data_IF_823829870918
#
_entry.id   IF_823829870918
#
_cell.length_a   1.000
_cell.length_b   1.000
_cell.length_c   1.000
_cell.angle_alpha   90.00
_cell.angle_beta   90.00
_cell.angle_gamma   90.00
#
_symmetry.space_group_name_H-M   'P 1'
#
loop_
_entity.id
_entity.type
_entity.pdbx_description
1 polymer ?
#
# COMPACT_ATOMS: atom_id res chain seq x y z
N UNK A 1 12.50 -5.74 -50.86
CA UNK A 1 12.39 -6.13 -49.69
C UNK A 1 10.48 -6.94 -50.38
N UNK A 2 10.53 -8.35 -50.57
CA UNK A 2 9.27 -8.71 -50.82
C UNK A 2 8.47 -8.58 -49.41
N UNK A 3 7.21 -8.16 -49.22
CA UNK A 3 6.10 -8.18 -48.64
C UNK A 3 5.81 -9.65 -48.09
N UNK A 4 5.94 -10.15 -47.02
CA UNK A 4 5.96 -11.61 -46.58
C UNK A 4 4.62 -11.38 -46.80
N UNK A 5 3.98 -12.61 -46.41
CA UNK A 5 2.62 -13.17 -46.69
C UNK A 5 2.09 -12.37 -45.35
N UNK A 6 0.76 -12.16 -45.59
CA UNK A 6 -0.25 -11.32 -44.60
C UNK A 6 -0.31 -12.06 -43.07
N UNK A 7 -0.45 -11.20 -42.10
CA UNK A 7 -0.62 -12.15 -40.43
C UNK A 7 -1.99 -12.59 -40.30
N UNK A 8 -3.16 -12.17 -41.32
CA UNK A 8 -4.33 -13.64 -41.58
C UNK A 8 -4.28 -14.62 -42.39
N UNK A 9 -3.04 -15.00 -43.10
CA UNK A 9 -2.59 -16.22 -43.99
C UNK A 9 -1.21 -17.15 -42.68
N UNK A 10 -0.51 -16.44 -42.42
CA UNK A 10 0.26 -16.63 -40.86
C UNK A 10 -0.52 -17.93 -39.93
N UNK A 11 -1.64 -16.88 -39.57
CA UNK A 11 -2.65 -17.00 -38.53
C UNK A 11 -3.58 -18.17 -39.12
N UNK A 12 -3.95 -18.23 -40.28
CA UNK A 12 -4.70 -19.65 -40.83
C UNK A 12 -3.49 -20.92 -40.98
N UNK A 13 -2.69 -20.38 -41.10
CA UNK A 13 -1.46 -21.80 -41.68
C UNK A 13 -1.19 -22.06 -39.91
N UNK A 14 -0.97 -21.20 -38.94
CA UNK A 14 -0.77 -21.64 -37.76
C UNK A 14 -1.69 -22.53 -37.01
N UNK A 15 -3.11 -21.77 -37.20
CA UNK A 15 -4.35 -22.66 -36.47
C UNK A 15 -4.38 -24.37 -37.43
N UNK A 16 -3.63 -24.24 -38.16
CA UNK A 16 -3.42 -25.87 -38.70
C UNK A 16 -2.50 -26.71 -38.13
N UNK A 17 -1.39 -25.89 -37.22
CA UNK A 17 -0.62 -26.89 -36.36
C UNK A 17 1.41 -26.19 -37.73
N UNK A 18 0.60 -25.70 -38.22
CA UNK A 18 2.14 -24.77 -38.98
C UNK A 18 2.98 -23.97 -37.75
N UNK A 19 4.13 -24.75 -37.62
CA UNK A 19 4.59 -24.42 -36.52
C UNK A 19 5.60 -23.07 -36.88
N UNK A 20 6.21 -22.92 -38.88
CA UNK A 20 7.10 -22.39 -39.01
C UNK A 20 6.36 -21.05 -39.68
N UNK A 21 4.65 -21.25 -39.69
CA UNK A 21 4.13 -19.74 -39.93
C UNK A 21 3.67 -19.26 -38.74
N UNK A 22 3.26 -19.90 -37.43
CA UNK A 22 3.39 -19.38 -35.87
C UNK A 22 4.60 -18.48 -35.27
N UNK A 23 5.89 -19.30 -35.86
CA UNK A 23 7.37 -18.83 -35.99
C UNK A 23 7.54 -17.27 -36.21
N UNK A 24 6.95 -17.15 -37.55
CA UNK A 24 6.87 -15.97 -38.21
C UNK A 24 6.26 -14.61 -37.47
N UNK A 25 4.99 -15.04 -37.42
CA UNK A 25 4.63 -14.49 -36.96
C UNK A 25 4.89 -13.96 -35.26
N UNK A 26 5.20 -14.87 -34.79
CA UNK A 26 6.25 -14.22 -33.24
C UNK A 26 7.27 -13.23 -33.48
N UNK A 27 8.32 -13.89 -34.15
CA UNK A 27 9.52 -13.28 -34.75
C UNK A 27 8.94 -11.55 -35.33
N UNK A 28 7.94 -11.17 -36.26
CA UNK A 28 7.43 -10.15 -36.46
C UNK A 28 6.78 -9.57 -35.77
N UNK A 29 5.82 -9.73 -34.37
CA UNK A 29 5.72 -9.38 -33.23
C UNK A 29 6.17 -9.36 -32.01
N UNK A 30 7.12 -9.68 -31.56
CA UNK A 30 8.15 -10.03 -30.94
C UNK A 30 8.65 -8.82 -30.06
N UNK A 31 9.05 -7.92 -31.17
CA UNK A 31 9.67 -6.60 -30.41
C UNK A 31 8.66 -5.71 -29.73
N UNK A 32 7.49 -5.99 -30.58
CA UNK A 32 6.00 -4.75 -29.85
C UNK A 32 5.54 -5.45 -28.57
N UNK A 33 6.09 -6.50 -28.18
CA UNK A 33 5.50 -7.60 -26.91
C UNK A 33 6.37 -7.09 -26.15
N UNK A 34 7.37 -6.95 -26.06
CA UNK A 34 8.97 -7.21 -25.32
C UNK A 34 8.83 -5.51 -24.95
N UNK A 35 8.39 -4.53 -25.90
CA UNK A 35 8.25 -3.41 -25.64
C UNK A 35 7.16 -3.34 -24.54
N UNK A 36 6.07 -3.79 -24.41
CA UNK A 36 4.99 -3.66 -23.78
C UNK A 36 5.01 -4.53 -22.38
N UNK A 37 6.00 -5.31 -22.07
CA UNK A 37 6.09 -6.19 -21.20
C UNK A 37 7.51 -5.44 -20.33
N UNK A 38 8.25 -4.64 -21.04
CA UNK A 38 9.04 -3.79 -20.56
C UNK A 38 8.64 -2.61 -20.27
N UNK A 39 7.40 -1.67 -20.36
CA UNK A 39 6.96 -0.96 -19.95
C UNK A 39 5.76 -1.43 -18.86
N UNK A 40 5.23 -2.55 -18.76
CA UNK A 40 4.33 -3.02 -17.76
C UNK A 40 5.09 -3.53 -16.11
N UNK A 41 6.64 -3.86 -16.60
CA UNK A 41 7.42 -4.34 -15.58
C UNK A 41 8.59 -3.64 -15.17
N UNK A 42 8.88 -3.41 -14.12
CA UNK A 42 10.09 -2.76 -13.80
C UNK A 42 11.37 -3.74 -14.03
N UNK A 43 11.30 -4.69 -13.74
CA UNK A 43 12.76 -5.75 -14.02
C UNK A 43 12.95 -5.92 -15.07
N UNK A 44 14.06 -6.08 -16.19
CA UNK A 44 14.42 -6.18 -17.19
C UNK A 44 14.06 -7.64 -17.49
N UNK A 45 14.57 -8.73 -16.19
CA UNK A 45 14.78 -9.68 -16.77
C UNK A 45 12.82 -10.67 -16.94
N UNK A 46 12.01 -9.76 -16.14
CA UNK A 46 10.53 -10.29 -15.90
C UNK A 46 10.32 -10.37 -17.40
N UNK A 47 10.55 -9.13 -17.98
CA UNK A 47 10.09 -8.70 -19.13
C UNK A 47 10.11 -9.77 -20.27
N UNK A 48 11.43 -10.40 -20.39
CA UNK A 48 12.15 -11.18 -21.07
C UNK A 48 11.02 -12.57 -20.51
N UNK A 49 10.52 -13.08 -19.36
CA UNK A 49 9.95 -14.19 -18.90
C UNK A 49 8.73 -13.92 -19.12
N UNK A 50 8.27 -12.98 -18.96
CA UNK A 50 6.72 -13.05 -19.23
C UNK A 50 6.30 -12.58 -20.82
N UNK A 51 7.42 -12.12 -21.91
CA UNK A 51 7.16 -12.52 -23.25
C UNK A 51 7.46 -13.96 -23.38
N UNK A 52 8.27 -14.74 -23.33
CA UNK A 52 7.94 -16.38 -22.99
C UNK A 52 6.69 -16.70 -22.81
N UNK A 53 6.22 -17.02 -21.17
CA UNK A 53 5.08 -16.81 -20.87
C UNK A 53 4.15 -16.29 -21.82
N UNK A 54 3.93 -15.56 -22.40
CA UNK A 54 2.77 -15.08 -23.71
C UNK A 54 3.01 -15.63 -24.76
N UNK A 55 4.05 -15.66 -25.50
CA UNK A 55 3.96 -16.74 -26.66
C UNK A 55 3.76 -18.07 -26.56
N UNK A 56 3.52 -18.41 -25.74
CA UNK A 56 3.36 -20.21 -25.25
C UNK A 56 1.85 -19.92 -24.56
N UNK A 57 0.93 -19.11 -24.31
CA UNK A 57 -0.40 -18.67 -24.07
C UNK A 57 -0.99 -18.10 -25.20
N UNK A 58 -0.18 -18.00 -26.24
CA UNK A 58 -0.72 -17.27 -28.29
C UNK A 58 -0.37 -18.91 -28.53
N UNK A 59 0.53 -19.28 -28.48
CA UNK A 59 0.28 -20.95 -29.37
C UNK A 59 -0.78 -21.51 -28.95
N UNK A 60 -0.85 -21.58 -27.46
CA UNK A 60 -2.23 -22.81 -27.23
C UNK A 60 -3.97 -21.75 -27.01
N UNK A 61 -3.50 -20.66 -27.82
CA UNK A 61 -4.64 -19.93 -27.75
C UNK A 61 -5.24 -19.36 -28.79
N UNK A 62 -4.16 -19.40 -30.28
CA UNK A 62 -4.45 -19.03 -31.37
C UNK A 62 -6.01 -19.00 -31.94
N UNK A 63 -6.41 -19.95 -31.34
CA UNK A 63 -8.12 -20.38 -32.24
C UNK A 63 -8.93 -19.47 -31.61
N UNK A 64 -8.73 -18.84 -30.61
CA UNK A 64 -9.18 -17.66 -29.32
C UNK A 64 -9.39 -16.22 -30.56
N UNK A 65 -8.47 -15.99 -30.95
CA UNK A 65 -8.06 -14.88 -31.80
C UNK A 65 -9.20 -14.80 -33.21
N UNK A 66 -10.15 -13.81 -32.61
CA UNK A 66 -11.05 -13.25 -33.61
C UNK A 66 -10.76 -12.72 -34.55
N UNK A 67 -9.68 -11.92 -35.20
CA UNK A 67 -9.80 -11.18 -36.06
C UNK A 67 -8.08 -11.53 -36.83
N UNK A 68 -8.27 -12.21 -37.06
CA UNK A 68 -6.76 -12.65 -38.15
C UNK A 68 -5.46 -11.67 -38.45
N UNK A 69 -6.35 -10.24 -38.96
CA UNK A 69 -5.02 -9.32 -38.79
C UNK A 69 -4.53 -8.52 -37.98
N UNK A 70 -5.25 -8.96 -36.39
CA UNK A 70 -5.06 -8.57 -35.28
C UNK A 70 -4.00 -9.20 -34.38
N UNK A 71 -3.22 -9.81 -34.95
CA UNK A 71 -2.28 -11.02 -34.32
C UNK A 71 -1.76 -10.29 -33.51
N UNK A 72 -0.31 -9.10 -33.88
CA UNK A 72 -0.25 -7.96 -32.89
C UNK A 72 -0.36 -7.34 -31.58
N UNK A 73 -1.58 -6.72 -31.64
CA UNK A 73 -2.01 -6.41 -31.02
C UNK A 73 -2.72 -7.42 -29.73
N UNK A 74 -3.41 -8.51 -30.18
CA UNK A 74 -3.87 -9.79 -29.39
C UNK A 74 -2.54 -10.02 -28.59
N UNK A 75 -1.29 -10.48 -28.96
CA UNK A 75 -0.17 -10.86 -28.55
C UNK A 75 0.34 -9.59 -27.40
N UNK A 76 0.15 -9.04 -27.91
CA UNK A 76 0.77 -7.55 -26.81
C UNK A 76 -0.17 -7.34 -25.64
N UNK A 77 -1.69 -7.99 -25.65
CA UNK A 77 -2.70 -8.02 -24.83
C UNK A 77 -2.64 -9.22 -23.69
N UNK A 78 -2.09 -10.48 -24.74
CA UNK A 78 -1.25 -11.58 -23.62
C UNK A 78 -0.26 -11.25 -22.93
N UNK A 79 0.37 -10.34 -23.39
CA UNK A 79 2.04 -10.23 -22.66
C UNK A 79 1.23 -9.39 -21.84
N UNK A 80 0.71 -8.11 -21.60
CA UNK A 80 0.21 -7.53 -20.53
C UNK A 80 -0.81 -7.86 -19.09
N UNK A 81 -1.12 -9.17 -19.94
CA UNK A 81 -2.27 -9.62 -19.01
C UNK A 81 -0.82 -10.64 -17.99
N UNK A 82 -0.22 -11.15 -18.53
CA UNK A 82 1.08 -12.22 -17.85
C UNK A 82 1.98 -11.10 -17.21
N UNK A 83 2.26 -10.09 -17.49
CA UNK A 83 2.88 -8.79 -16.93
C UNK A 83 2.22 -8.86 -15.47
N UNK A 84 0.94 -9.11 -15.34
CA UNK A 84 -0.10 -8.09 -14.44
C UNK A 84 -0.10 -9.51 -13.41
N UNK A 85 -0.34 -10.20 -13.91
CA UNK A 85 -0.14 -11.76 -13.32
C UNK A 85 0.85 -11.90 -12.56
N UNK A 86 2.42 -11.70 -13.20
CA UNK A 86 3.57 -12.01 -12.54
C UNK A 86 4.00 -10.99 -11.50
N UNK A 87 3.26 -9.47 -11.73
CA UNK A 87 3.36 -8.55 -10.71
C UNK A 87 2.43 -8.75 -9.51
N UNK A 88 1.38 -9.12 -9.18
CA UNK A 88 0.79 -10.04 -8.44
C UNK A 88 1.07 -10.67 -7.55
N UNK A 89 1.53 -12.00 -8.26
CA UNK A 89 2.48 -12.63 -7.63
C UNK A 89 3.23 -12.20 -7.02
N UNK A 90 4.59 -11.46 -7.46
CA UNK A 90 5.81 -10.74 -6.65
C UNK A 90 4.92 -10.11 -5.80
N UNK A 91 3.71 -9.28 -5.52
CA UNK A 91 3.43 -8.34 -4.49
C UNK A 91 3.26 -9.58 -3.20
N UNK A 92 2.70 -10.48 -3.78
CA UNK A 92 1.61 -11.29 -2.67
C UNK A 92 2.71 -12.42 -2.47
N UNK A 93 4.05 -12.66 -2.73
CA UNK A 93 4.73 -13.17 -2.12
C UNK A 93 5.91 -12.67 -1.16
N UNK A 94 5.86 -11.39 -0.74
CA UNK A 94 6.32 -10.54 0.27
C UNK A 94 7.62 -9.78 -0.51
N UNK A 95 7.40 -8.40 -0.72
CA UNK A 95 8.85 -8.38 -1.57
C UNK A 95 9.80 -8.60 -0.52
N UNK A 96 10.93 -9.66 -0.97
CA UNK A 96 12.47 -10.62 -0.76
C UNK A 96 12.91 -9.62 -0.42
N UNK A 97 13.90 -9.01 0.81
CA UNK A 97 14.82 -7.79 0.66
C UNK A 97 15.80 -8.31 -0.09
N UNK A 98 16.39 -9.86 -0.33
CA UNK A 98 16.82 -10.09 -1.58
C UNK A 98 16.89 -9.72 -2.96
N UNK A 99 15.64 -9.42 -3.53
CA UNK A 99 15.24 -9.14 -4.72
C UNK A 99 15.55 -7.27 -4.70
N UNK A 100 15.27 -6.81 -4.05
CA UNK A 100 15.56 -5.53 -3.62
C UNK A 100 17.22 -4.80 -3.93
N UNK A 101 17.92 -5.71 -3.42
CA UNK A 101 19.58 -5.60 -3.40
C UNK A 101 20.21 -5.71 -5.08
N UNK A 102 19.29 -6.79 -5.94
CA UNK A 102 20.08 -7.34 -6.90
C UNK A 102 19.82 -6.09 -7.65
N UNK A 103 18.78 -5.28 -7.83
CA UNK A 103 18.46 -4.43 -8.86
C UNK A 103 19.44 -3.20 -8.80
N UNK A 104 20.16 -3.08 -8.34
CA UNK A 104 21.24 -1.98 -8.53
C UNK A 104 20.66 -0.47 -8.16
N UNK A 105 19.37 -0.33 -7.02
CA UNK A 105 19.45 0.52 -6.70
C UNK A 105 20.24 1.54 -5.66
N UNK A 106 21.06 2.69 -6.31
CA UNK A 106 21.24 3.80 -5.88
C UNK A 106 20.28 4.58 -5.47
N UNK A 107 19.30 3.99 -4.73
CA UNK A 107 18.01 5.03 -4.40
C UNK A 107 18.49 6.08 -2.81
N UNK A 108 18.33 7.10 -3.02
CA UNK A 108 18.10 8.29 -1.68
C UNK A 108 16.78 7.38 -0.99
N UNK A 109 17.66 6.90 0.23
CA UNK A 109 16.80 6.37 1.39
C UNK A 109 15.52 5.78 0.74
N UNK A 110 15.13 5.00 0.29
CA UNK A 110 13.79 4.20 0.31
C UNK A 110 13.18 3.69 1.39
N UNK A 111 12.26 4.50 1.99
CA UNK A 111 11.63 4.28 3.31
C UNK A 111 11.54 2.70 3.67
N UNK A 112 12.09 2.64 4.77
CA UNK A 112 12.03 0.93 5.36
C UNK A 112 10.66 0.77 6.13
N UNK A 113 9.51 0.85 5.05
CA UNK A 113 8.44 0.51 5.21
C UNK A 113 7.25 0.80 6.30
N UNK A 114 6.21 0.63 6.69
CA UNK A 114 5.38 1.42 7.27
C UNK A 114 6.02 1.23 9.29
N UNK A 115 5.50 2.09 9.99
CA UNK A 115 6.13 1.29 11.29
C UNK A 115 4.99 0.39 11.68
N UNK A 116 5.37 -0.25 12.80
CA UNK A 116 4.67 -1.26 13.14
C UNK A 116 3.15 -1.21 13.75
N UNK A 117 2.55 0.29 13.68
CA UNK A 117 0.89 0.47 14.39
C UNK A 117 0.83 0.42 12.83
N UNK A 118 1.40 1.16 11.58
CA UNK A 118 0.77 1.36 10.23
C UNK A 118 0.68 -0.18 9.36
N UNK A 119 1.53 -0.89 10.48
CA UNK A 119 1.27 -2.72 9.57
C UNK A 119 0.58 -3.11 10.42
N UNK A 120 0.12 -2.67 11.86
CA UNK A 120 -0.77 -3.21 12.69
C UNK A 120 -2.37 -2.53 11.78
N UNK A 121 -2.54 -1.91 11.98
CA UNK A 121 -3.77 -1.29 11.01
C UNK A 121 -4.06 -1.95 9.48
N UNK A 122 -2.91 -2.17 8.86
CA UNK A 122 -3.10 -2.64 7.34
C UNK A 122 -3.35 -4.10 7.52
N UNK A 123 -2.53 -4.77 8.81
CA UNK A 123 -3.07 -6.37 9.37
C UNK A 123 -4.22 -6.76 9.72
N UNK A 124 -4.45 -5.58 9.90
CA UNK A 124 -6.29 -6.06 10.91
C UNK A 124 -6.88 -5.29 9.62
N UNK A 125 -6.93 -4.19 8.78
CA UNK A 125 -7.17 -4.15 7.66
C UNK A 125 -7.89 -5.48 6.53
N UNK A 126 -6.45 -5.90 6.10
CA UNK A 126 -5.93 -7.42 5.46
C UNK A 126 -6.92 -8.15 6.35
N UNK A 127 -7.21 -8.68 7.83
CA UNK A 127 -7.73 -9.22 8.21
C UNK A 127 -8.87 -9.19 8.33
N UNK A 128 -9.69 -8.02 8.44
CA UNK A 128 -11.30 -8.24 8.18
C UNK A 128 -11.70 -8.02 6.40
N UNK A 129 -10.93 -7.50 6.07
CA UNK A 129 -10.95 -8.00 4.33
C UNK A 129 -11.40 -9.92 3.88
N UNK A 130 -10.06 -10.05 4.27
CA UNK A 130 -10.01 -11.52 4.57
C UNK A 130 -11.32 -12.37 4.75
N UNK A 131 -11.86 -11.69 6.08
CA UNK A 131 -13.04 -12.52 6.95
C UNK A 131 -14.14 -12.41 6.24
N UNK A 132 -13.90 -11.40 5.36
CA UNK A 132 -15.21 -10.98 4.45
C UNK A 132 -15.29 -11.68 3.48
N UNK A 133 -14.09 -11.87 2.83
CA UNK A 133 -14.22 -12.53 1.47
C UNK A 133 -14.40 -14.17 2.01
N UNK A 134 -14.05 -14.46 2.96
CA UNK A 134 -14.16 -15.98 3.64
C UNK A 134 -15.66 -16.33 3.41
N UNK A 135 -16.34 -15.34 3.82
CA UNK A 135 -17.58 -15.36 4.85
C UNK A 135 -18.60 -15.01 3.34
N UNK A 136 -18.22 -14.99 2.40
CA UNK A 136 -18.90 -15.11 0.82
C UNK A 136 -19.20 -16.39 0.40
N UNK A 137 -20.89 -16.58 -0.24
CA UNK A 137 -20.87 -18.01 -0.71
C UNK A 137 -19.78 -18.22 -1.87
N UNK A 138 -19.53 -19.68 -1.53
CA UNK A 138 -18.19 -20.40 -2.24
C UNK A 138 -18.08 -20.02 -3.98
N UNK A 139 -19.04 -19.51 -4.81
CA UNK A 139 -18.87 -19.49 -6.06
C UNK A 139 -18.65 -17.89 -6.47
N UNK A 140 -18.93 -17.40 -5.34
CA UNK A 140 -18.50 -15.81 -5.38
C UNK A 140 -16.93 -15.47 -4.38
N UNK A 141 -16.66 -16.50 -3.55
CA UNK A 141 -15.36 -16.35 -3.08
C UNK A 141 -14.48 -17.23 -3.96
N UNK A 142 -14.64 -18.07 -4.16
CA UNK A 142 -13.90 -18.73 -5.77
C UNK A 142 -13.42 -17.38 -7.23
N UNK A 143 -14.79 -16.84 -7.49
CA UNK A 143 -15.06 -15.69 -8.15
C UNK A 143 -13.92 -14.66 -8.45
N UNK A 144 -13.88 -14.28 -6.63
CA UNK A 144 -13.42 -13.39 -6.19
C UNK A 144 -11.81 -13.22 -6.10
N UNK A 145 -11.44 -14.30 -5.32
CA UNK A 145 -10.17 -14.66 -5.40
C UNK A 145 -9.50 -15.10 -6.56
N UNK A 146 -9.89 -15.72 -6.91
CA UNK A 146 -8.94 -15.42 -8.17
C UNK A 146 -8.72 -14.47 -9.78
N UNK A 147 -10.00 -13.59 -9.13
CA UNK A 147 -9.69 -12.01 -9.99
C UNK A 147 -9.35 -11.30 -9.52
N UNK A 148 -9.38 -11.06 -8.04
CA UNK A 148 -8.83 -9.60 -7.75
C UNK A 148 -7.76 -10.11 -6.66
N UNK A 149 -7.43 -11.22 -6.16
CA UNK A 149 -5.76 -12.04 -5.74
C UNK A 149 -4.96 -12.47 -6.32
N UNK A 150 -5.60 -13.23 -7.50
CA UNK A 150 -4.75 -14.37 -8.76
C UNK A 150 -4.76 -13.32 -9.42
N UNK A 151 -4.95 -12.58 -9.76
CA UNK A 151 -5.34 -11.40 -11.15
C UNK A 151 -5.42 -12.08 -12.36
N UNK A 152 -6.06 -13.32 -12.15
CA UNK A 152 -6.64 -13.91 -13.81
C UNK A 152 -7.63 -12.92 -13.98
N UNK A 153 -8.24 -12.94 -15.72
CA UNK A 153 -9.18 -11.95 -16.10
C UNK A 153 -10.12 -13.07 -16.08
N UNK A 154 -11.67 -12.74 -16.26
CA UNK A 154 -12.88 -13.36 -16.30
C UNK A 154 -13.17 -14.66 -17.14
N UNK A 155 -12.29 -14.76 -18.29
CA UNK A 155 -12.70 -15.92 -19.35
C UNK A 155 -11.33 -16.55 -18.36
N UNK A 156 -10.51 -16.38 -17.87
CA UNK A 156 -9.27 -17.62 -17.06
C UNK A 156 -10.26 -17.96 -15.81
N UNK A 157 -10.77 -17.05 -15.13
CA UNK A 157 -11.40 -17.23 -14.06
C UNK A 157 -13.04 -18.91 -14.59
N UNK A 158 -13.35 -18.05 -15.76
CA UNK A 158 -14.59 -18.94 -16.06
C UNK A 158 -13.87 -20.50 -16.29
N UNK A 159 -12.69 -20.45 -17.51
CA UNK A 159 -12.03 -21.88 -17.71
C UNK A 159 -11.68 -22.58 -16.31
N UNK A 160 -10.77 -21.58 -14.93
CA UNK A 160 -10.64 -22.58 -14.30
C UNK A 160 -12.01 -22.93 -13.28
N UNK A 161 -13.39 -22.17 -13.05
CA UNK A 161 -14.27 -22.51 -12.71
C UNK A 161 -15.22 -23.13 -13.29
N UNK A 162 -14.79 -23.79 -14.72
CA UNK A 162 -16.15 -25.00 -15.37
C UNK A 162 -17.31 -23.85 -15.58
N UNK A 163 -16.96 -22.87 -15.82
CA UNK A 163 -18.46 -22.04 -15.96
C UNK A 163 -18.26 -20.58 -16.77
N UNK A 164 -19.01 -19.78 -17.28
CA UNK A 164 -19.12 -19.24 -18.47
C UNK A 164 -18.81 -17.51 -17.99
N UNK A 165 -17.85 -16.39 -18.89
CA UNK A 165 -17.75 -15.27 -18.49
C UNK A 165 -18.74 -14.74 -17.77
N UNK A 166 -19.86 -14.54 -18.31
CA UNK A 166 -21.42 -13.88 -17.77
C UNK A 166 -21.55 -14.45 -16.33
N UNK A 167 -21.77 -15.72 -16.02
CA UNK A 167 -21.74 -16.03 -14.35
C UNK A 167 -20.60 -15.79 -13.86
N UNK A 168 -19.41 -15.55 -13.97
CA UNK A 168 -18.26 -15.08 -12.89
C UNK A 168 -18.17 -13.78 -12.99
N UNK A 169 -18.74 -12.60 -14.62
CA UNK A 169 -19.09 -11.40 -13.77
C UNK A 169 -20.27 -11.24 -13.27
N UNK A 170 -21.22 -12.23 -13.20
CA UNK A 170 -22.65 -11.83 -11.90
C UNK A 170 -21.80 -12.38 -10.83
N UNK A 171 -20.81 -13.49 -10.24
CA UNK A 171 -20.40 -13.90 -9.20
C UNK A 171 -19.68 -12.31 -8.57
N UNK A 172 -18.70 -11.88 -9.73
CA UNK A 172 -18.31 -10.72 -9.07
C UNK A 172 -18.84 -9.52 -8.65
N UNK A 173 -19.91 -9.59 -9.42
CA UNK A 173 -20.91 -8.51 -8.90
C UNK A 173 -21.58 -8.62 -7.80
N UNK A 174 -21.99 -9.74 -7.55
CA UNK A 174 -22.72 -9.80 -6.45
C UNK A 174 -21.64 -10.43 -4.94
N UNK A 175 -20.33 -10.26 -4.97
CA UNK A 175 -19.20 -10.51 -4.28
C UNK A 175 -18.94 -9.34 -3.50
N UNK A 176 -19.03 -8.09 -4.50
CA UNK A 176 -18.52 -6.87 -4.59
C UNK A 176 -19.84 -6.05 -3.87
N UNK A 177 -20.99 -7.09 -3.83
CA UNK A 177 -22.20 -5.95 -3.46
C UNK A 177 -22.39 -6.28 -2.04
N UNK A 178 -21.82 -7.63 -1.56
CA UNK A 178 -21.75 -8.47 -0.45
C UNK A 178 -20.86 -7.68 0.51
N UNK A 179 -19.59 -7.97 0.23
CA UNK A 179 -18.39 -7.07 0.32
C UNK A 179 -18.50 -5.92 0.86
N UNK A 180 -19.55 -5.09 0.03
CA UNK A 180 -19.58 -3.38 0.34
C UNK A 180 -20.59 -3.80 1.68
N UNK A 181 -21.63 -4.16 1.45
CA UNK A 181 -22.42 -4.66 3.31
C UNK A 181 -21.66 -5.20 4.41
N UNK A 182 -20.85 -6.20 3.98
CA UNK A 182 -19.83 -6.16 5.20
C UNK A 182 -19.26 -5.31 6.09
N UNK A 183 -18.09 -4.89 5.01
CA UNK A 183 -17.56 -3.96 4.95
C UNK A 183 -18.03 -2.40 5.60
N UNK A 184 -19.05 -2.34 4.95
CA UNK A 184 -19.40 -0.51 5.20
C UNK A 184 -19.47 -0.31 6.57
N UNK A 185 -20.26 -1.22 7.55
CA UNK A 185 -20.08 -1.14 9.34
C UNK A 185 -18.54 -1.13 9.78
N UNK A 186 -17.66 -1.51 8.99
CA UNK A 186 -16.81 -1.53 9.47
C UNK A 186 -15.86 -0.65 8.84
N UNK A 187 -16.54 0.41 7.80
CA UNK A 187 -15.73 1.52 7.50
C UNK A 187 -16.99 2.66 8.04
N UNK A 188 -16.85 2.87 9.16
CA UNK A 188 -17.18 3.67 9.77
C UNK A 188 -15.61 4.45 9.55
N UNK A 189 -15.63 5.88 8.77
CA UNK A 189 -15.30 7.04 9.50
C UNK A 189 -15.24 7.25 10.92
N UNK A 190 -14.26 6.48 11.69
CA UNK A 190 -14.44 6.63 13.11
C UNK A 190 -15.29 7.24 13.88
N UNK A 191 -16.70 6.47 14.13
CA UNK A 191 -17.37 7.26 14.71
C UNK A 191 -16.83 7.84 15.97
N UNK A 192 -16.99 9.49 15.72
CA UNK A 192 -16.78 10.14 17.06
C UNK A 192 -17.36 9.60 18.23
N UNK A 193 -16.37 8.93 18.94
CA UNK A 193 -16.74 8.28 19.78
C UNK A 193 -16.26 9.33 20.98
N UNK A 194 -17.52 9.87 21.70
CA UNK A 194 -17.33 10.37 22.77
C UNK A 194 -16.32 10.70 23.19
N UNK A 195 -15.77 11.99 23.11
CA UNK A 195 -14.96 12.89 24.25
C UNK A 195 -15.38 12.17 25.89
N UNK A 196 -14.50 11.08 26.50
CA UNK A 196 -15.01 10.69 27.65
C UNK A 196 -15.31 12.10 28.38
N UNK A 197 -16.31 12.25 29.27
CA UNK A 197 -16.94 13.24 30.31
C UNK A 197 -15.16 13.80 31.51
N UNK A 198 -13.96 13.15 31.08
CA UNK A 198 -12.92 13.56 31.69
C UNK A 198 -12.34 14.49 30.58
N UNK A 199 -12.11 15.55 30.93
CA UNK A 199 -11.49 16.72 30.96
C UNK A 199 -10.03 16.19 29.89
N UNK A 200 -9.58 16.64 28.74
CA UNK A 200 -8.58 15.55 27.49
C UNK A 200 -7.31 16.41 28.59
N UNK A 201 -5.92 15.58 28.53
CA UNK A 201 -4.93 15.30 29.23
C UNK A 201 -4.02 16.07 28.28
N UNK A 202 -3.33 17.41 28.75
CA UNK A 202 -2.40 18.18 27.71
C UNK A 202 -1.20 17.56 27.67
N UNK A 203 -0.75 17.38 26.56
CA UNK A 203 0.43 16.44 26.71
C UNK A 203 1.60 17.33 25.71
N UNK A 204 2.67 17.00 25.19
CA UNK A 204 3.86 17.56 24.85
C UNK A 204 5.13 16.38 24.11
N UNK A 205 5.30 16.30 22.70
CA UNK A 205 6.81 15.49 22.62
C UNK A 205 7.53 15.86 23.22
N UNK A 206 7.88 15.00 23.92
CA UNK A 206 9.56 14.96 24.94
C UNK A 206 10.52 14.57 23.86
N UNK A 207 10.28 13.72 23.27
CA UNK A 207 11.39 12.91 22.07
C UNK A 207 10.60 11.98 21.14
N UNK A 208 11.71 12.13 20.10
CA UNK A 208 11.40 10.79 19.56
C UNK A 208 12.56 9.60 19.46
N UNK A 209 12.32 8.73 19.73
CA UNK A 209 13.45 7.32 19.74
C UNK A 209 13.54 6.43 18.87
N UNK A 210 14.48 5.45 19.26
CA UNK A 210 14.50 4.35 17.93
C UNK A 210 15.28 3.07 18.41
N UNK A 211 15.39 2.13 18.18
CA UNK A 211 15.98 0.77 18.69
C UNK A 211 17.54 0.74 17.65
N UNK A 212 18.67 0.65 18.34
CA UNK A 212 19.77 0.59 17.76
C UNK A 212 20.36 -0.47 16.52
N UNK A 213 19.26 -1.48 16.42
CA UNK A 213 20.18 -2.41 15.10
C UNK A 213 19.10 -1.98 13.65
N UNK A 214 19.99 -1.91 13.21
CA UNK A 214 19.35 -1.42 11.84
C UNK A 214 18.63 -2.02 11.15
N UNK A 215 18.58 -3.20 10.92
CA UNK A 215 17.57 -4.26 10.72
C UNK A 215 16.27 -4.20 11.14
N UNK A 216 16.13 -4.07 12.16
CA UNK A 216 14.96 -4.04 13.12
C UNK A 216 14.48 -2.40 13.78
N UNK A 217 15.21 -1.88 13.23
CA UNK A 217 14.74 -0.34 13.28
C UNK A 217 13.54 0.21 13.82
N UNK A 218 13.29 0.47 14.47
CA UNK A 218 11.88 0.72 15.51
C UNK A 218 11.98 1.86 15.84
N UNK A 219 10.77 3.41 15.23
CA UNK A 219 11.26 4.28 16.30
C UNK A 219 9.65 4.58 17.06
N UNK A 220 9.51 5.36 18.01
CA UNK A 220 8.41 5.65 18.82
C UNK A 220 8.65 7.23 19.02
N UNK A 221 7.30 8.03 18.94
CA UNK A 221 7.76 8.99 19.67
C UNK A 221 7.08 9.25 21.15
N UNK A 222 7.74 9.87 22.12
CA UNK A 222 7.22 10.06 23.24
C UNK A 222 6.58 11.00 23.73
N UNK A 223 4.86 10.69 24.28
CA UNK A 223 4.24 11.83 24.44
C UNK A 223 4.48 11.78 26.30
N UNK A 224 4.46 13.04 27.05
CA UNK A 224 4.00 13.60 27.99
C UNK A 224 3.34 14.17 28.67
N UNK A 225 3.18 14.40 29.11
CA UNK A 225 1.79 15.31 30.35
C UNK A 225 2.88 16.27 30.95
N UNK A 226 2.39 17.63 30.60
CA UNK A 226 3.00 18.70 31.37
C UNK A 226 3.87 18.82 32.71
N UNK A 227 3.49 17.57 33.60
CA UNK A 227 3.77 17.52 34.97
C UNK A 227 4.80 16.60 35.16
N UNK A 228 4.84 15.56 33.83
CA UNK A 228 5.99 14.67 33.61
C UNK A 228 5.60 12.88 34.12
N UNK A 229 3.91 13.50 34.53
CA UNK A 229 3.93 12.23 35.13
C UNK A 229 3.73 11.04 34.85
N UNK A 230 3.11 11.44 33.31
CA UNK A 230 2.24 10.42 32.44
C UNK A 230 3.01 9.92 31.45
N UNK A 231 3.90 9.19 30.73
CA UNK A 231 3.97 8.98 29.04
C UNK A 231 2.89 8.11 28.17
N UNK A 232 2.75 8.43 26.88
CA UNK A 232 2.24 7.70 26.06
C UNK A 232 3.28 7.46 24.86
N UNK A 233 3.67 5.69 24.30
CA UNK A 233 4.73 6.15 23.80
C UNK A 233 3.68 5.54 22.32
N UNK A 234 4.06 6.08 20.75
CA UNK A 234 3.36 5.57 20.34
C UNK A 234 4.27 5.39 18.90
N UNK A 235 4.15 4.11 18.26
CA UNK A 235 5.31 3.60 17.06
C UNK A 235 4.73 4.33 15.98
N UNK A 236 5.83 4.71 15.08
CA UNK A 236 5.86 5.07 14.12
C UNK A 236 6.72 5.51 12.95
N UNK A 237 6.61 5.42 11.79
CA UNK A 237 7.19 5.32 10.62
C UNK A 237 8.66 5.90 10.75
N UNK A 238 9.69 5.79 9.77
CA UNK A 238 11.41 6.19 9.71
C UNK A 238 11.02 7.08 9.72
N UNK A 239 10.17 7.53 8.19
CA UNK A 239 10.44 8.79 7.80
C UNK A 239 9.48 10.26 8.39
N UNK A 240 8.39 9.87 9.83
CA UNK A 240 7.87 10.53 10.34
C UNK A 240 8.85 10.91 11.33
N UNK A 241 9.42 9.87 11.89
CA UNK A 241 9.82 9.91 13.12
C UNK A 241 11.53 11.04 12.72
N UNK A 242 11.91 10.79 11.22
CA UNK A 242 12.84 11.62 10.94
C UNK A 242 12.74 13.20 10.99
N UNK A 243 11.29 13.55 10.12
CA UNK A 243 10.76 14.33 10.52
C UNK A 243 10.64 15.30 11.81
N UNK A 244 10.12 14.53 12.80
CA UNK A 244 10.02 14.81 14.07
C UNK A 244 11.28 15.01 14.72
N UNK A 245 12.26 14.37 14.49
CA UNK A 245 13.46 14.67 15.36
C UNK A 245 14.16 15.60 13.89
N UNK A 246 13.70 16.05 13.04
CA UNK A 246 14.63 17.40 12.32
C UNK A 246 14.16 18.85 12.78
N UNK A 247 12.38 18.39 13.15
CA UNK A 247 11.99 19.42 14.17
C UNK A 247 12.47 19.75 15.27
N UNK A 248 12.39 18.72 16.37
CA UNK A 248 12.79 18.95 17.48
C UNK A 248 14.18 19.63 17.59
N UNK A 249 15.33 18.97 16.46
CA UNK A 249 17.00 19.45 16.59
C UNK A 249 16.65 20.69 15.91
N UNK A 250 15.90 21.32 15.62
CA UNK A 250 15.78 22.81 14.92
C UNK A 250 16.44 22.82 13.06
N UNK A 251 16.64 21.51 12.76
CA UNK A 251 17.47 20.94 11.66
C UNK A 251 16.68 21.98 10.00
N UNK A 252 17.12 22.71 9.84
CA UNK A 252 16.44 23.32 8.59
C UNK A 252 16.72 22.19 7.15
N UNK A 253 15.40 22.67 6.74
CA UNK A 253 15.61 21.48 5.06
C UNK A 253 15.56 22.16 4.12
N UNK A 254 16.90 22.54 3.00
CA UNK A 254 17.09 23.33 2.28
C UNK A 254 15.73 22.82 0.94
N UNK A 255 14.45 22.25 1.57
CA UNK A 255 13.28 22.24 0.29
C UNK A 255 11.95 22.21 1.20
N UNK A 256 10.97 22.59 1.41
CA UNK A 256 9.56 22.14 2.68
C UNK A 256 10.20 21.04 2.36
N UNK A 257 9.30 19.77 3.91
CA UNK A 257 9.14 18.93 3.66
C UNK A 257 7.44 18.70 3.35
N UNK A 258 6.56 17.78 3.37
CA UNK A 258 4.92 17.51 3.36
C UNK A 258 4.75 18.01 4.83
N UNK A 259 4.77 18.26 5.33
CA UNK A 259 4.24 18.69 7.42
C UNK A 259 4.66 20.18 6.75
N UNK A 260 5.42 20.94 6.53
CA UNK A 260 5.77 22.39 6.14
C UNK A 260 4.89 22.60 4.69
N UNK A 261 4.94 22.24 3.50
CA UNK A 261 3.41 22.28 2.68
C UNK A 261 2.47 22.24 3.08
N UNK A 262 1.73 21.38 4.19
CA UNK A 262 0.91 21.33 5.07
C UNK A 262 0.44 22.08 5.49
N UNK A 263 1.13 22.55 6.27
CA UNK A 263 1.18 24.04 7.23
C UNK A 263 0.74 25.19 6.77
N UNK A 264 1.90 25.10 5.68
CA UNK A 264 1.69 26.78 4.23
C UNK A 264 0.68 26.59 3.37
N UNK A 265 -0.22 25.61 3.04
CA UNK A 265 -1.32 25.44 2.37
C UNK A 265 -2.54 25.87 3.42
N UNK A 266 -2.38 25.52 4.84
CA UNK A 266 -3.53 26.25 5.58
C UNK A 266 -3.29 27.34 5.96
N UNK A 267 -2.35 28.02 5.79
CA UNK A 267 -1.73 29.32 6.22
C UNK A 267 -2.76 29.90 4.67
N UNK A 268 -2.03 29.73 3.61
CA UNK A 268 -2.58 30.07 2.44
C UNK A 268 -3.92 30.18 2.25
N UNK A 269 -4.87 29.26 2.99
CA UNK A 269 -6.19 29.23 2.82
C UNK A 269 -6.85 29.71 3.91
N UNK A 270 -6.14 30.64 4.97
CA UNK A 270 -6.74 31.44 6.21
C UNK A 270 -6.79 30.73 7.32
N UNK A 271 -6.33 29.66 7.46
CA UNK A 271 -6.73 28.65 8.65
C UNK A 271 -5.72 28.48 9.46
N UNK A 272 -5.19 28.01 10.48
CA UNK A 272 -4.73 27.57 11.51
C UNK A 272 -4.97 25.92 12.81
N UNK A 273 -4.41 25.28 12.55
CA UNK A 273 -4.14 24.23 12.82
C UNK A 273 -4.48 25.05 14.51
N UNK A 274 -5.77 24.87 15.50
CA UNK A 274 -5.93 25.44 16.68
C UNK A 274 -5.28 24.10 17.68
N UNK A 275 -5.25 22.71 17.79
CA UNK A 275 -5.30 21.47 18.37
C UNK A 275 -5.01 20.00 17.59
N UNK A 276 -3.76 19.18 18.52
CA UNK A 276 -4.26 18.01 18.15
C UNK A 276 -4.78 16.83 19.01
N UNK A 277 -5.83 15.91 19.04
CA UNK A 277 -6.17 15.00 19.90
C UNK A 277 -5.83 13.90 19.31
N UNK A 278 -5.51 13.09 20.01
CA UNK A 278 -5.38 11.43 20.08
C UNK A 278 -6.67 10.88 21.26
N UNK A 279 -7.49 9.90 20.37
CA UNK A 279 -8.69 9.98 20.92
C UNK A 279 -9.79 8.61 20.73
N UNK A 280 -8.71 7.74 20.77
CA UNK A 280 -8.85 6.54 20.72
C UNK A 280 -7.71 5.54 20.75
N UNK A 281 -7.91 4.20 21.83
CA UNK A 281 -6.82 3.18 21.21
C UNK A 281 -7.65 1.65 21.22
N UNK A 282 -7.71 1.44 20.12
CA UNK A 282 -8.69 -0.23 20.18
C UNK A 282 -7.84 -1.22 18.67
N UNK A 283 -7.52 -2.60 19.46
CA UNK A 283 -7.28 -3.73 19.10
C UNK A 283 -5.57 -2.92 18.52
N UNK A 284 -5.11 -2.14 19.43
CA UNK A 284 -3.76 -1.98 19.64
C UNK A 284 -3.09 -0.57 18.10
N UNK A 285 -4.44 -0.26 17.87
CA UNK A 285 -4.19 0.94 16.82
C UNK A 285 -4.56 2.24 17.43
N UNK A 286 -3.98 3.39 17.29
CA UNK A 286 -4.08 4.63 18.01
C UNK A 286 -4.80 5.76 16.69
N UNK A 287 -5.63 6.06 16.81
CA UNK A 287 -6.43 7.40 16.29
C UNK A 287 -6.20 8.76 16.76
N UNK A 288 -5.95 9.46 15.89
CA UNK A 288 -5.83 10.84 15.89
C UNK A 288 -6.80 12.01 14.90
N UNK A 289 -6.99 12.97 15.08
CA UNK A 289 -7.67 14.62 14.81
C UNK A 289 -7.09 15.65 14.68
N UNK A 290 -6.88 16.38 13.73
CA UNK A 290 -6.20 17.28 14.22
C UNK A 290 -7.71 18.40 13.79
N UNK A 291 -7.77 19.83 14.42
CA UNK A 291 -9.28 20.52 14.89
C UNK A 291 -8.58 21.57 14.19
N UNK A 292 -9.03 23.05 13.67
CA UNK A 292 -8.57 23.69 12.50
C UNK A 292 -9.18 25.16 13.47
N UNK A 293 -9.14 26.46 13.61
CA UNK A 293 -9.38 27.34 14.30
C UNK A 293 -10.75 27.53 13.75
N UNK A 294 -11.05 27.15 13.05
CA UNK A 294 -12.59 27.01 12.45
C UNK A 294 -13.71 26.13 13.17
N UNK A 295 -13.09 25.11 13.91
CA UNK A 295 -13.63 23.90 14.65
C UNK A 295 -13.53 22.53 13.46
N UNK A 296 -12.81 22.72 12.10
CA UNK A 296 -13.31 21.99 11.52
C UNK A 296 -12.33 20.95 11.85
N UNK A 297 -12.84 19.13 12.01
CA UNK A 297 -12.55 18.16 12.17
C UNK A 297 -11.74 17.17 10.94
N UNK A 298 -10.57 16.79 11.49
CA UNK A 298 -9.47 16.40 10.31
C UNK A 298 -9.06 15.33 10.33
N UNK A 299 -9.78 14.00 10.25
CA UNK A 299 -8.83 12.64 10.30
C UNK A 299 -7.57 12.74 10.23
N UNK A 300 -6.65 11.71 11.11
CA UNK A 300 -5.10 11.96 10.75
C UNK A 300 -4.71 10.42 11.29
N UNK A 301 -3.46 10.35 10.96
CA UNK A 301 -2.43 9.15 11.61
C UNK A 301 -2.02 9.89 12.77
N UNK A 302 -1.92 9.33 14.13
CA UNK A 302 -1.06 10.17 14.98
C UNK A 302 0.24 10.73 14.60
N UNK A 303 0.79 9.79 13.90
CA UNK A 303 2.68 10.36 13.72
C UNK A 303 2.17 11.67 12.66
N UNK A 304 1.15 12.20 11.43
CA UNK A 304 1.35 12.81 11.31
C UNK A 304 0.45 14.63 11.63
N UNK A 305 -0.49 14.25 12.79
CA UNK A 305 -0.98 14.60 13.51
C UNK A 305 -0.19 15.25 14.18
N UNK A 306 0.85 14.68 15.00
CA UNK A 306 1.71 15.34 15.84
C UNK A 306 3.22 15.93 15.08
N UNK A 307 3.58 15.73 14.05
CA UNK A 307 4.30 16.29 13.18
C UNK A 307 4.03 17.22 13.07
N UNK A 308 2.71 17.89 12.35
CA UNK A 308 2.05 18.86 11.74
C UNK A 308 1.63 19.97 13.41
N UNK A 309 1.27 19.09 14.72
CA UNK A 309 1.52 19.93 15.87
C UNK A 309 2.21 20.83 16.37
N UNK A 310 3.69 20.00 15.87
CA UNK A 310 4.89 20.41 16.46
C UNK A 310 5.56 21.77 15.94
N UNK A 311 5.09 20.93 14.52
CA UNK A 311 5.78 22.57 13.70
C UNK A 311 4.85 23.59 13.60
N UNK A 312 3.39 23.31 13.95
CA UNK A 312 2.60 24.35 14.10
C UNK A 312 2.88 24.87 15.61
N UNK A 313 3.35 24.79 16.31
CA UNK A 313 3.20 25.06 18.01
C UNK A 313 1.77 24.95 18.19
N UNK A 314 0.74 23.97 17.90
CA UNK A 314 -0.25 23.53 18.32
C UNK A 314 -0.67 22.35 19.47
N UNK A 315 -1.42 22.75 20.33
CA UNK A 315 -1.35 21.59 21.62
C UNK A 315 -1.60 20.73 21.60
N UNK A 316 -1.39 19.53 21.90
CA UNK A 316 -1.28 18.11 21.63
C UNK A 316 -2.55 17.54 23.03
N UNK A 317 -3.64 17.23 22.63
CA UNK A 317 -4.24 16.09 24.04
C UNK A 317 -4.40 14.99 23.40
N UNK A 318 -4.75 14.02 24.59
CA UNK A 318 -4.89 12.94 24.72
C UNK A 318 -6.27 12.69 25.41
N UNK A 319 -6.46 12.21 25.53
CA UNK A 319 -8.08 11.35 25.81
C UNK A 319 -7.50 10.60 26.66
N UNK A 320 -8.07 11.19 28.29
CA UNK A 320 -7.81 9.81 29.33
C UNK A 320 -8.06 7.95 29.04
N UNK A 321 -8.58 8.37 28.36
CA UNK A 321 -9.50 6.52 28.33
C UNK A 321 -8.24 5.96 27.46
N UNK A 322 -7.37 6.63 26.34
CA UNK A 322 -6.24 5.72 25.80
C UNK A 322 -5.12 5.74 26.75
N UNK A 323 -5.15 6.79 27.64
CA UNK A 323 -3.51 6.45 28.56
C UNK A 323 -4.25 5.14 29.62
N UNK A 324 -5.35 4.98 30.11
CA UNK A 324 -5.66 3.74 30.81
C UNK A 324 -5.79 2.33 29.88
N UNK A 325 -5.81 3.06 28.61
CA UNK A 325 -6.02 1.35 27.43
C UNK A 325 -4.72 0.66 27.48
N UNK A 326 -3.67 2.10 26.95
CA UNK A 326 -2.13 2.13 27.29
C UNK A 326 -1.79 1.24 28.41
N UNK A 327 -1.98 1.80 29.51
CA UNK A 327 -1.85 1.15 30.96
C UNK A 327 -2.60 -0.36 31.32
N UNK A 328 -3.04 -0.70 30.29
CA UNK A 328 -3.56 -2.17 30.12
C UNK A 328 -2.65 -3.18 29.46
N UNK A 329 -2.26 -2.67 28.50
CA UNK A 329 -1.67 -3.48 27.43
C UNK A 329 -0.19 -4.18 28.37
N UNK A 330 -0.45 -5.31 28.32
CA UNK A 330 0.22 -6.64 28.96
C UNK A 330 1.95 -6.06 28.26
N UNK A 331 1.92 -5.74 27.36
CA UNK A 331 3.43 -4.98 26.68
C UNK A 331 3.63 -3.48 26.88
N UNK A 332 3.68 -3.03 28.38
CA UNK A 332 4.18 -2.03 28.99
C UNK A 332 5.59 -1.25 28.20
N UNK A 333 5.80 -0.70 26.98
CA UNK A 333 6.91 -0.02 26.54
C UNK A 333 7.54 0.65 27.61
N UNK A 334 9.01 0.19 28.01
CA UNK A 334 10.17 1.12 28.96
C UNK A 334 10.86 2.49 27.46
N UNK A 335 10.57 3.35 27.63
CA UNK A 335 11.58 4.66 26.97
C UNK A 335 13.09 3.81 26.66
N UNK A 336 13.71 3.11 27.67
CA UNK A 336 14.95 2.31 27.89
C UNK A 336 14.94 1.58 26.48
N UNK A 337 14.18 0.55 25.78
CA UNK A 337 14.29 0.15 25.32
C UNK A 337 14.39 0.57 23.98
N UNK A 338 14.27 1.90 23.84
CA UNK A 338 14.64 2.39 22.70
C UNK A 338 15.69 3.78 22.72
N UNK A 339 17.15 3.69 22.88
CA UNK A 339 18.24 4.42 23.29
C UNK A 339 18.75 5.16 22.26
N UNK A 340 18.14 5.51 21.15
CA UNK A 340 18.57 6.22 20.08
C UNK A 340 17.72 7.66 20.13
N UNK A 341 18.37 8.90 20.72
CA UNK A 341 17.41 10.13 20.45
C UNK A 341 17.51 10.80 19.34
N UNK A 342 16.38 11.72 19.10
CA UNK A 342 16.23 12.41 18.12
C UNK A 342 17.49 12.73 17.16
N UNK A 343 18.50 13.21 17.94
CA UNK A 343 19.62 13.65 17.29
C UNK A 343 20.82 12.08 16.76
N UNK A 344 20.52 11.10 17.69
CA UNK A 344 20.90 9.74 17.00
C UNK A 344 20.32 8.93 15.84
N UNK A 345 19.19 9.43 15.75
CA UNK A 345 17.96 9.07 14.82
C UNK A 345 18.32 10.28 13.28
N UNK A 346 19.25 11.32 13.23
CA UNK A 346 19.41 12.19 12.44
C UNK A 346 20.50 11.60 11.97
N UNK A 347 21.42 11.67 12.64
CA UNK A 347 23.27 10.82 12.37
C UNK A 347 23.31 9.74 11.86
N UNK A 348 22.28 8.54 12.01
CA UNK A 348 22.17 7.54 11.15
C UNK A 348 21.26 7.02 9.94
N UNK A 349 20.87 8.36 9.72
CA UNK A 349 19.92 8.63 8.28
C UNK A 349 21.11 9.57 7.23
N UNK A 350 22.01 10.14 7.66
CA UNK A 350 23.26 10.56 6.93
C UNK A 350 24.20 9.62 6.49
#
# INVERSE_FOLDING_TARGET
>A
MTAGPADAVLVAAARKGDKTAFAELVDRHYPLLLTMCRRAVIDPHMAGDAAQEAVLDAMLGIDRLRDPDRFGPWLAGIGLNVCRRMLHRRIRAGWSLDAMLDAGWTAEPVDPGAGPDELTVAAHLVAVVRTAVRALPPGQQAAATLYYLDGLTCGEVAEHLGTSVGAVKARLHKARATLRRQLAPGWKEPAIMSTTDQLPMSMRIRDVRATEQAAERRHVVVLTTDDGTQNLMIWIGSAEALALARTLEGVQLPRPSVYHLTAALLQAAGRRLAETRITALTDQVIYAQTVLDDGAVVDARPSDALNLALLADAPIHVDPAVLQADQRADDHEDPTDYPMDARAILNAAT
#
